data_IF_022379059450
#
_entry.id   IF_022379059450
#
_cell.length_a   1.000
_cell.length_b   1.000
_cell.length_c   1.000
_cell.angle_alpha   90.00
_cell.angle_beta   90.00
_cell.angle_gamma   90.00
#
_symmetry.space_group_name_H-M   'P 1'
#
loop_
_entity.id
_entity.type
_entity.pdbx_description
1 polymer ?
#
# COMPACT_ATOMS: atom_id res chain seq x y z
N UNK A 1 4.04 5.05 15.51
CA UNK A 1 4.96 4.60 13.93
C UNK A 1 4.07 3.70 13.00
N UNK A 2 4.05 4.35 12.18
CA UNK A 2 3.05 3.12 11.18
C UNK A 2 4.04 2.65 9.99
N UNK A 3 4.35 1.70 9.61
CA UNK A 3 4.95 1.17 8.44
C UNK A 3 4.10 -0.19 8.05
N UNK A 4 3.78 0.16 6.36
CA UNK A 4 2.93 -0.94 5.80
C UNK A 4 3.82 -1.10 4.19
N UNK A 5 4.06 -2.82 4.33
CA UNK A 5 4.47 -3.17 2.53
C UNK A 5 3.52 -3.58 2.32
N UNK A 6 3.55 -3.15 1.30
CA UNK A 6 2.19 -3.11 -0.32
C UNK A 6 2.49 -3.74 -1.23
N UNK A 7 1.31 -4.36 -1.64
CA UNK A 7 1.12 -4.87 -3.21
C UNK A 7 2.68 -5.59 -3.41
N UNK A 8 3.48 -6.09 -2.57
CA UNK A 8 5.13 -6.65 -2.88
C UNK A 8 4.48 -8.26 -3.14
N UNK A 9 5.29 -8.95 -4.73
CA UNK A 9 4.86 -9.87 -5.40
C UNK A 9 5.95 -10.60 -5.28
N UNK A 10 6.40 -11.38 -4.94
CA UNK A 10 7.84 -12.28 -4.19
C UNK A 10 7.51 -13.64 -5.64
N UNK A 11 8.71 -14.44 -6.67
CA UNK A 11 9.04 -15.75 -6.81
C UNK A 11 10.18 -16.25 -6.67
N UNK A 12 10.04 -17.73 -5.97
CA UNK A 12 11.70 -17.90 -5.12
C UNK A 12 11.55 -19.28 -5.37
N UNK A 13 12.87 -20.27 -5.51
CA UNK A 13 12.83 -21.54 -5.14
C UNK A 13 13.39 -21.98 -4.12
N UNK A 14 14.40 -20.48 -3.51
CA UNK A 14 15.25 -20.75 -2.27
C UNK A 14 14.33 -20.97 -1.44
N UNK A 15 15.06 -21.20 -0.34
CA UNK A 15 14.21 -21.64 0.91
C UNK A 15 14.90 -20.66 2.18
N UNK A 16 15.88 -19.39 1.72
CA UNK A 16 16.17 -18.79 2.38
C UNK A 16 16.38 -17.27 1.50
N UNK A 17 16.32 -16.17 2.20
CA UNK A 17 17.05 -14.67 1.47
C UNK A 17 16.18 -13.79 1.59
N UNK A 18 16.48 -12.87 2.02
CA UNK A 18 16.46 -11.00 2.60
C UNK A 18 15.48 -10.26 1.24
N UNK A 19 13.79 -10.44 1.18
CA UNK A 19 13.55 -9.60 0.81
C UNK A 19 13.70 -7.79 1.17
N UNK A 20 13.14 -7.50 2.18
CA UNK A 20 13.30 -5.98 2.66
C UNK A 20 14.51 -5.82 2.94
N UNK A 21 15.50 -5.03 3.49
CA UNK A 21 16.20 -4.56 4.70
C UNK A 21 15.91 -3.43 4.92
N UNK A 22 15.97 -2.43 6.13
CA UNK A 22 16.42 -0.98 6.50
C UNK A 22 17.26 -1.03 6.92
N UNK A 23 18.06 0.23 7.44
CA UNK A 23 19.08 0.86 8.21
C UNK A 23 18.91 2.54 8.78
N UNK A 24 19.14 2.87 9.75
CA UNK A 24 19.53 4.09 9.94
C UNK A 24 21.14 4.08 10.35
N UNK A 25 21.10 5.59 9.84
CA UNK A 25 22.43 6.09 9.99
C UNK A 25 22.88 7.05 11.29
N UNK A 26 21.81 6.94 12.05
CA UNK A 26 21.92 7.66 13.86
C UNK A 26 21.50 6.41 14.79
N UNK A 27 20.42 5.19 14.53
CA UNK A 27 20.51 4.70 14.90
C UNK A 27 20.67 2.96 14.38
N UNK A 28 22.14 2.54 14.79
CA UNK A 28 22.42 1.57 13.72
C UNK A 28 21.39 0.35 14.27
N UNK A 29 20.82 0.14 15.71
CA UNK A 29 20.65 -1.15 16.29
C UNK A 29 18.46 -0.90 15.59
N UNK A 30 18.46 -0.08 15.15
CA UNK A 30 16.49 0.16 14.29
C UNK A 30 16.90 -0.35 13.08
N UNK A 31 16.32 -1.92 13.02
CA UNK A 31 16.49 -2.38 11.55
C UNK A 31 15.02 -2.91 11.63
N UNK A 32 14.22 -3.08 10.37
CA UNK A 32 13.19 -4.06 9.82
C UNK A 32 13.82 -4.86 9.05
N UNK A 33 13.79 -6.05 9.21
CA UNK A 33 14.02 -6.96 8.08
C UNK A 33 13.10 -7.85 7.77
N UNK A 34 12.39 -8.03 6.41
CA UNK A 34 11.56 -9.48 6.02
C UNK A 34 12.40 -10.08 5.36
N UNK A 35 12.13 -11.59 5.31
CA UNK A 35 13.09 -12.47 5.07
C UNK A 35 12.08 -13.96 4.62
N UNK A 36 12.73 -14.46 3.48
CA UNK A 36 12.31 -16.16 3.49
C UNK A 36 13.60 -16.91 4.61
N UNK A 37 12.66 -17.80 5.53
CA UNK A 37 13.47 -18.94 6.43
C UNK A 37 12.93 -19.98 6.20
N UNK A 38 13.62 -21.17 5.16
CA UNK A 38 12.80 -22.62 5.78
C UNK A 38 11.31 -22.80 4.87
N UNK A 39 11.26 -22.01 4.08
CA UNK A 39 10.00 -21.70 3.06
C UNK A 39 9.17 -20.69 3.95
N UNK A 40 9.09 -20.28 4.84
CA UNK A 40 8.40 -19.86 5.76
C UNK A 40 8.93 -17.88 5.02
N UNK A 41 7.69 -16.92 5.66
CA UNK A 41 8.27 -15.97 5.88
C UNK A 41 8.55 -15.02 7.03
N UNK A 42 9.31 -14.45 7.00
CA UNK A 42 9.74 -13.59 8.58
C UNK A 42 9.91 -12.52 8.12
N UNK A 43 9.38 -11.80 9.81
CA UNK A 43 9.63 -10.32 9.81
C UNK A 43 10.47 -10.02 11.12
N UNK A 44 11.72 -9.28 11.41
CA UNK A 44 12.47 -9.06 12.19
C UNK A 44 12.72 -7.54 12.73
N UNK A 45 12.23 -7.55 13.58
CA UNK A 45 12.26 -5.90 13.70
C UNK A 45 13.02 -5.73 14.77
N UNK A 46 14.86 -5.00 14.62
CA UNK A 46 15.42 -4.68 15.97
C UNK A 46 15.59 -3.80 16.09
N UNK A 47 15.96 -3.13 17.84
CA UNK A 47 16.42 -1.80 18.67
C UNK A 47 17.34 -1.95 19.48
N UNK A 48 17.23 -0.76 20.14
CA UNK A 48 18.37 -0.82 20.96
C UNK A 48 18.17 -1.70 22.72
N UNK A 49 16.85 -1.95 22.51
CA UNK A 49 15.96 -2.92 23.76
C UNK A 49 16.06 -4.31 23.24
N UNK A 50 16.64 -5.10 22.16
CA UNK A 50 16.85 -6.38 21.61
C UNK A 50 16.41 -6.79 20.15
N UNK A 51 15.53 -7.52 20.20
CA UNK A 51 14.85 -8.29 18.47
C UNK A 51 13.39 -9.03 18.69
N UNK A 52 12.41 -8.96 17.73
CA UNK A 52 11.51 -9.54 17.33
C UNK A 52 11.38 -10.04 16.11
N UNK A 53 10.84 -11.43 16.73
CA UNK A 53 10.63 -12.20 15.28
C UNK A 53 9.05 -12.10 14.91
N UNK A 54 8.75 -12.66 14.15
CA UNK A 54 7.64 -12.95 13.69
C UNK A 54 7.45 -13.55 12.63
N UNK A 55 7.44 -14.96 12.34
CA UNK A 55 7.06 -16.10 11.35
C UNK A 55 5.35 -16.33 10.89
N UNK A 56 5.25 -16.57 9.31
CA UNK A 56 4.34 -16.84 9.26
C UNK A 56 4.43 -17.35 7.84
N UNK A 57 3.70 -18.49 7.12
CA UNK A 57 3.29 -18.75 6.13
C UNK A 57 4.05 -19.89 6.01
N UNK A 58 3.99 -20.87 4.80
CA UNK A 58 4.76 -21.55 4.35
C UNK A 58 4.60 -21.97 2.86
N UNK A 59 5.27 -22.62 2.05
CA UNK A 59 5.67 -23.65 0.93
C UNK A 59 5.34 -22.05 0.16
N UNK A 60 6.42 -20.56 0.57
CA UNK A 60 6.91 -20.18 -0.50
C UNK A 60 7.80 -20.06 -1.53
N UNK A 61 8.99 -20.90 -1.17
CA UNK A 61 10.05 -21.69 -2.04
C UNK A 61 9.57 -22.69 -3.70
N UNK A 62 8.19 -22.35 -3.89
CA UNK A 62 7.43 -23.08 -4.71
C UNK A 62 7.80 -22.55 -6.03
N UNK A 63 8.28 -21.41 -6.52
CA UNK A 63 8.77 -20.91 -7.61
C UNK A 63 7.53 -20.82 -7.97
N UNK A 64 6.39 -20.16 -7.25
CA UNK A 64 5.22 -19.14 -7.55
C UNK A 64 5.10 -18.18 -7.21
N UNK A 65 4.00 -17.44 -7.74
CA UNK A 65 4.16 -15.98 -7.37
C UNK A 65 3.28 -15.78 -6.36
N UNK A 66 3.57 -15.47 -5.34
CA UNK A 66 3.23 -14.98 -3.31
C UNK A 66 3.05 -13.90 -3.40
N UNK A 67 1.87 -13.45 -3.38
CA UNK A 67 1.76 -11.43 -2.54
C UNK A 67 1.57 -11.65 -0.79
N UNK A 68 2.21 -10.95 -0.56
CA UNK A 68 2.35 -10.50 0.90
C UNK A 68 2.29 -9.27 1.13
N UNK A 69 1.77 -9.21 2.39
CA UNK A 69 1.44 -7.79 3.13
C UNK A 69 2.26 -7.54 4.56
N UNK A 70 2.55 -6.35 4.78
CA UNK A 70 2.83 -5.98 6.39
C UNK A 70 2.63 -4.68 6.55
N UNK A 71 1.24 -4.65 7.81
CA UNK A 71 1.38 -3.50 8.59
C UNK A 71 1.54 -3.64 9.80
N UNK A 72 2.45 -2.16 9.90
CA UNK A 72 2.54 -2.21 11.56
C UNK A 72 1.92 -1.43 12.34
N UNK A 73 1.55 -1.14 13.14
CA UNK A 73 0.87 0.07 14.23
C UNK A 73 0.98 -0.05 15.67
N UNK A 74 1.96 0.95 16.33
CA UNK A 74 2.36 0.65 17.22
C UNK A 74 2.96 -0.37 17.59
N UNK A 75 1.90 -1.60 18.30
CA UNK A 75 2.79 -2.64 18.83
C UNK A 75 2.51 -3.73 18.08
N UNK A 76 0.89 -3.38 17.44
CA UNK A 76 0.58 -4.36 16.58
C UNK A 76 1.06 -4.46 15.04
N UNK A 77 1.12 -5.69 14.78
CA UNK A 77 1.93 -6.47 13.36
C UNK A 77 0.86 -7.36 12.93
N UNK A 78 0.40 -7.06 11.82
CA UNK A 78 -0.31 -7.65 10.90
C UNK A 78 0.72 -8.25 9.60
N UNK A 79 0.34 -9.82 9.33
CA UNK A 79 0.94 -10.40 8.35
C UNK A 79 -0.07 -10.73 7.36
N UNK A 80 0.27 -10.83 6.03
CA UNK A 80 -0.63 -11.12 4.98
C UNK A 80 -0.21 -11.86 3.98
N UNK A 81 -0.55 -13.26 4.08
CA UNK A 81 0.12 -14.12 2.23
C UNK A 81 -1.27 -14.68 1.86
N UNK A 82 -1.32 -14.91 0.83
CA UNK A 82 -1.86 -15.26 -0.07
C UNK A 82 -3.34 -15.44 0.04
N UNK A 83 -4.11 -14.19 0.76
CA UNK A 83 -5.41 -14.29 0.78
C UNK A 83 -5.67 -14.32 2.33
N UNK A 84 -4.85 -14.70 3.06
CA UNK A 84 -4.32 -15.08 4.55
C UNK A 84 -4.23 -14.05 5.30
N UNK A 85 -4.69 -13.27 6.08
CA UNK A 85 -3.99 -12.47 7.24
C UNK A 85 -3.75 -13.31 8.59
N UNK A 86 -2.40 -13.53 8.90
CA UNK A 86 -2.01 -13.53 10.22
C UNK A 86 -2.43 -12.39 11.53
N UNK A 87 -3.53 -13.11 11.98
CA UNK A 87 -3.88 -11.88 13.30
C UNK A 87 -3.19 -12.51 14.14
N UNK A 88 -3.18 -11.25 15.44
CA UNK A 88 -2.11 -11.18 16.63
C UNK A 88 -0.58 -11.87 16.95
N UNK A 89 -0.16 -10.63 16.14
CA UNK A 89 1.52 -10.47 16.60
C UNK A 89 1.61 -9.17 16.64
N UNK A 90 1.84 -8.90 18.36
CA UNK A 90 2.50 -8.20 18.98
C UNK A 90 3.30 -7.66 20.13
N UNK A 91 4.30 -6.53 19.48
CA UNK A 91 5.28 -6.13 20.50
C UNK A 91 4.52 -6.01 21.50
N UNK A 92 6.26 -6.45 22.83
CA UNK A 92 5.83 -5.77 24.55
C UNK A 92 5.82 -4.51 24.70
N UNK A 93 5.87 -3.40 23.42
CA UNK A 93 5.98 -2.43 23.81
C UNK A 93 5.90 -1.69 22.66
N UNK A 94 5.77 -0.07 22.15
CA UNK A 94 5.56 0.52 21.24
C UNK A 94 7.31 1.12 20.63
N UNK A 95 7.53 0.12 20.16
CA UNK A 95 9.29 0.73 19.45
C UNK A 95 9.28 1.51 18.03
N UNK A 96 10.02 2.84 18.50
CA UNK A 96 9.70 3.67 17.11
C UNK A 96 11.35 2.84 16.31
N UNK A 97 11.12 3.10 15.03
CA UNK A 97 11.81 2.61 14.35
C UNK A 97 12.50 3.95 13.33
N UNK A 98 13.95 4.43 13.65
CA UNK A 98 14.49 5.18 12.75
C UNK A 98 14.83 4.46 11.09
N UNK A 99 14.80 4.55 10.39
CA UNK A 99 14.88 4.31 8.75
C UNK A 99 15.11 5.59 7.75
N UNK A 100 16.72 5.32 7.66
CA UNK A 100 16.81 6.18 6.46
C UNK A 100 17.76 5.39 5.31
N UNK A 101 17.62 4.00 5.14
CA UNK A 101 17.81 3.48 3.84
C UNK A 101 17.21 2.03 3.92
N UNK A 102 16.84 1.72 2.61
CA UNK A 102 15.65 0.68 2.51
C UNK A 102 16.35 0.55 1.41
N UNK A 103 16.56 -1.31 1.29
CA UNK A 103 17.27 -1.69 0.56
C UNK A 103 16.15 -3.30 -0.01
N UNK A 104 16.29 -3.75 -1.13
CA UNK A 104 15.57 -4.99 -1.61
C UNK A 104 16.73 -5.97 -2.15
N UNK A 105 16.12 -7.17 -1.51
CA UNK A 105 17.16 -8.65 -1.93
C UNK A 105 18.19 -8.71 -1.22
N UNK A 106 19.01 -7.80 -0.75
CA UNK A 106 20.12 -7.76 0.12
C UNK A 106 20.38 -7.13 1.67
N UNK A 107 20.90 -8.02 2.40
CA UNK A 107 20.65 -7.54 3.49
C UNK A 107 21.61 -6.04 3.73
N UNK A 108 21.71 -5.44 4.83
CA UNK A 108 22.78 -3.86 5.12
C UNK A 108 23.44 -4.14 6.31
N UNK A 109 23.10 -5.46 7.03
CA UNK A 109 24.25 -5.93 8.22
C UNK A 109 24.73 -7.42 7.46
N UNK A 110 25.84 -7.62 7.70
CA UNK A 110 26.65 -8.81 6.97
C UNK A 110 26.87 -9.79 8.10
N UNK A 111 26.54 -11.01 8.28
CA UNK A 111 27.11 -11.63 9.58
C UNK A 111 26.62 -13.04 8.89
N UNK A 112 26.94 -14.21 9.63
CA UNK A 112 26.48 -15.66 9.40
C UNK A 112 25.19 -16.12 9.98
N UNK A 113 24.16 -15.21 9.88
CA UNK A 113 23.12 -15.59 10.15
C UNK A 113 22.05 -16.09 9.29
N UNK A 114 21.06 -16.50 8.79
CA UNK A 114 19.78 -16.68 7.78
C UNK A 114 19.09 -15.57 7.22
N UNK A 115 19.53 -14.48 7.71
CA UNK A 115 19.03 -13.14 7.67
C UNK A 115 19.79 -12.13 7.24
N UNK A 116 20.46 -12.71 6.77
CA UNK A 116 21.49 -11.95 5.64
C UNK A 116 21.74 -12.27 4.24
N UNK A 117 21.26 -13.57 3.82
CA UNK A 117 21.55 -14.53 2.80
C UNK A 117 20.65 -13.54 1.35
N UNK A 118 21.08 -13.09 0.68
CA UNK A 118 20.89 -12.11 -0.76
C UNK A 118 19.84 -13.01 -1.06
N UNK A 119 18.54 -12.52 -1.84
CA UNK A 119 17.13 -13.01 -2.10
C UNK A 119 17.91 -13.26 -3.54
N UNK A 120 17.17 -14.96 -3.87
CA UNK A 120 17.29 -15.14 -5.42
C UNK A 120 16.15 -15.25 -5.38
N UNK A 121 15.43 -14.88 -6.86
CA UNK A 121 14.23 -15.20 -7.03
C UNK A 121 14.04 -13.93 -8.10
N UNK A 122 12.42 -13.74 -8.24
CA UNK A 122 11.69 -12.85 -8.65
C UNK A 122 10.72 -11.23 -7.78
N UNK A 123 10.99 -10.61 -8.03
CA UNK A 123 9.91 -9.39 -7.36
C UNK A 123 9.38 -8.61 -8.08
N UNK A 124 8.05 -7.70 -8.21
CA UNK A 124 7.65 -6.95 -8.68
C UNK A 124 6.30 -6.11 -7.51
N UNK A 125 6.54 -5.24 -7.33
CA UNK A 125 5.24 -3.83 -7.05
C UNK A 125 5.46 -3.98 -5.66
N UNK A 126 6.81 -3.59 -5.31
CA UNK A 126 7.39 -3.88 -3.74
C UNK A 126 7.17 -2.44 -3.56
N UNK A 127 6.10 -2.15 -2.84
CA UNK A 127 5.57 -0.50 -1.89
C UNK A 127 5.82 -0.50 -0.53
N UNK A 128 6.77 0.01 -0.37
CA UNK A 128 7.28 0.93 0.97
C UNK A 128 6.48 2.10 1.52
N UNK A 129 5.49 1.99 2.43
CA UNK A 129 4.93 3.40 2.97
C UNK A 129 3.91 3.81 1.86
N UNK A 130 3.59 3.49 0.52
CA UNK A 130 3.31 4.39 -0.67
C UNK A 130 4.41 4.62 -1.54
N UNK A 131 5.47 4.23 -1.09
CA UNK A 131 6.55 4.72 -2.29
C UNK A 131 7.08 2.80 -2.85
N UNK A 132 6.95 3.33 -4.47
CA UNK A 132 7.19 2.23 -5.13
C UNK A 132 9.20 1.91 -5.42
N UNK A 133 9.52 1.16 -4.84
CA UNK A 133 10.86 0.85 -4.55
C UNK A 133 11.45 0.35 -5.56
N UNK A 134 10.21 -0.42 -6.59
CA UNK A 134 11.45 -1.20 -7.60
C UNK A 134 11.49 0.33 -9.01
N UNK A 135 10.72 1.39 -9.26
CA UNK A 135 10.68 2.30 -10.03
C UNK A 135 11.70 3.09 -9.35
N UNK A 136 12.48 3.30 -8.53
CA UNK A 136 13.65 4.06 -7.94
C UNK A 136 14.97 3.03 -8.98
N UNK A 137 14.70 1.78 -8.30
CA UNK A 137 16.43 1.09 -8.47
C UNK A 137 16.38 1.08 -10.36
N UNK A 138 14.87 1.15 -11.09
CA UNK A 138 15.10 0.80 -12.69
C UNK A 138 15.41 2.33 -12.99
N UNK A 139 15.11 3.19 -12.48
CA UNK A 139 16.31 4.53 -12.81
C UNK A 139 17.48 4.52 -12.96
N UNK A 140 17.89 3.74 -11.63
CA UNK A 140 19.29 3.63 -11.62
C UNK A 140 20.12 2.45 -12.21
N UNK A 141 19.62 1.99 -13.24
CA UNK A 141 20.29 0.71 -14.45
C UNK A 141 20.47 -0.37 -13.64
N UNK A 142 19.47 -0.46 -12.22
CA UNK A 142 20.63 -1.75 -11.57
C UNK A 142 19.34 -3.18 -11.63
N UNK A 143 18.66 -2.72 -12.72
CA UNK A 143 17.51 -4.23 -12.47
C UNK A 143 17.85 -4.63 -14.14
N UNK A 144 17.65 -5.73 -13.97
CA UNK A 144 17.95 -7.00 -15.31
C UNK A 144 16.39 -6.93 -15.35
N UNK A 145 15.97 -6.72 -16.76
CA UNK A 145 14.13 -6.94 -17.10
C UNK A 145 14.12 -8.79 -17.19
N UNK A 146 13.79 -9.75 -16.93
CA UNK A 146 13.54 -10.76 -17.47
C UNK A 146 11.91 -10.90 -17.28
N UNK A 147 11.55 -10.39 -19.18
CA UNK A 147 10.48 -10.36 -19.37
C UNK A 147 9.96 -11.76 -19.76
N UNK A 148 8.66 -12.11 -18.87
CA UNK A 148 7.60 -12.91 -19.29
C UNK A 148 7.00 -13.74 -18.42
N UNK A 149 6.02 -13.00 -17.73
CA UNK A 149 5.33 -13.77 -17.30
C UNK A 149 3.95 -13.16 -15.56
N UNK A 150 3.69 -11.96 -16.39
CA UNK A 150 2.73 -11.02 -15.57
C UNK A 150 0.95 -11.40 -15.75
N UNK A 151 1.04 -12.75 -16.11
CA UNK A 151 -0.40 -12.86 -17.02
C UNK A 151 -1.54 -12.96 -16.01
N UNK A 152 -1.36 -13.71 -14.95
CA UNK A 152 -2.40 -13.99 -14.13
C UNK A 152 -2.49 -13.34 -12.54
N UNK A 153 -1.80 -12.24 -11.74
CA UNK A 153 -1.83 -11.83 -10.48
C UNK A 153 -2.76 -10.77 -11.13
N UNK A 154 -4.25 -10.44 -10.71
CA UNK A 154 -4.72 -9.19 -10.10
C UNK A 154 -4.76 -8.55 -9.08
N UNK A 155 -4.31 -7.90 -8.86
CA UNK A 155 -3.68 -7.31 -6.93
C UNK A 155 -4.72 -6.74 -7.01
N UNK A 156 -4.97 -7.68 -5.39
CA UNK A 156 -6.00 -7.33 -4.79
C UNK A 156 -6.24 -6.15 -3.98
N UNK A 157 -7.00 -5.21 -4.73
CA UNK A 157 -7.37 -3.91 -4.34
C UNK A 157 -7.47 -3.52 -3.01
N UNK A 158 -6.43 -2.80 -2.18
CA UNK A 158 -6.34 -2.69 -0.63
C UNK A 158 -7.48 -1.72 -0.61
N UNK A 159 -8.40 -1.84 0.71
CA UNK A 159 -9.99 -1.05 0.55
C UNK A 159 -9.22 -0.57 2.05
N UNK A 160 -9.55 0.99 2.63
CA UNK A 160 -9.42 1.11 3.49
C UNK A 160 -10.73 2.19 4.57
N UNK A 161 -11.11 2.16 5.88
CA UNK A 161 -12.14 2.10 6.42
C UNK A 161 -11.75 3.51 7.01
N UNK A 162 -12.41 4.27 6.90
CA UNK A 162 -13.03 5.58 8.02
C UNK A 162 -13.98 5.74 8.99
N UNK A 163 -13.73 5.50 10.26
CA UNK A 163 -14.39 4.99 11.59
C UNK A 163 -15.46 6.27 11.86
N UNK A 164 -14.62 7.15 11.35
CA UNK A 164 -14.98 8.84 12.24
C UNK A 164 -15.69 9.63 10.61
N UNK A 165 -16.61 10.34 10.74
CA UNK A 165 -17.28 11.33 9.41
C UNK A 165 -16.05 12.42 9.47
N UNK A 166 -15.35 12.68 10.17
CA UNK A 166 -13.87 13.74 9.60
C UNK A 166 -12.67 13.03 9.77
N UNK A 167 -12.52 11.87 9.91
CA UNK A 167 -11.51 10.97 9.40
C UNK A 167 -11.38 10.90 7.49
N UNK A 168 -10.13 11.67 7.01
CA UNK A 168 -9.93 11.92 5.72
C UNK A 168 -8.11 11.29 5.08
N UNK A 169 -7.51 11.19 4.39
CA UNK A 169 -6.80 10.61 3.86
C UNK A 169 -5.80 11.90 2.36
N UNK A 170 -5.29 11.95 2.51
CA UNK A 170 -4.01 12.93 2.03
C UNK A 170 -3.50 12.50 0.54
N UNK A 171 -3.97 12.28 -0.85
CA UNK A 171 -3.11 11.92 -1.52
C UNK A 171 -1.92 12.72 -1.69
N UNK A 172 -0.70 12.42 -2.25
CA UNK A 172 0.68 12.94 -2.71
C UNK A 172 0.33 14.15 -3.26
N UNK A 173 1.21 14.79 -2.90
CA UNK A 173 0.80 16.29 -4.49
C UNK A 173 1.51 15.95 -5.51
N UNK A 174 2.54 14.67 -5.66
CA UNK A 174 2.94 14.74 -6.53
C UNK A 174 2.26 13.63 -7.59
N UNK A 175 1.22 13.10 -7.40
CA UNK A 175 0.13 12.56 -7.77
C UNK A 175 -0.86 14.22 -8.37
N UNK A 176 -1.17 14.92 -7.57
CA UNK A 176 -2.06 16.00 -8.07
C UNK A 176 -1.25 16.86 -9.47
N UNK A 177 0.00 17.29 -9.16
CA UNK A 177 1.02 17.74 -10.24
C UNK A 177 0.98 17.10 -11.66
N UNK A 178 0.84 15.53 -11.67
CA UNK A 178 0.56 14.99 -12.95
C UNK A 178 -0.56 14.79 -13.83
N UNK A 179 -1.49 15.60 -13.13
CA UNK A 179 -3.06 15.68 -13.82
C UNK A 179 -3.41 17.18 -14.99
N UNK A 180 -1.80 17.05 -16.00
CA UNK A 180 -2.12 17.60 -17.38
C UNK A 180 -2.30 17.03 -17.87
N UNK A 181 -4.03 16.61 -18.42
CA UNK A 181 -3.99 15.69 -18.85
C UNK A 181 -5.62 15.18 -19.05
N UNK A 182 -6.08 14.51 -20.14
CA UNK A 182 -7.18 13.46 -19.23
C UNK A 182 -7.51 12.95 -18.01
N UNK A 183 -8.49 13.24 -17.21
CA UNK A 183 -9.01 13.01 -15.76
C UNK A 183 -9.49 11.61 -15.90
N UNK A 184 -9.04 11.19 -14.91
CA UNK A 184 -9.84 9.54 -14.74
C UNK A 184 -9.64 9.29 -13.22
N UNK A 185 -10.94 9.17 -12.88
CA UNK A 185 -11.26 9.23 -11.34
C UNK A 185 -11.68 8.01 -10.97
N UNK A 186 -11.32 6.96 -10.31
CA UNK A 186 -12.28 5.73 -10.24
C UNK A 186 -11.64 5.11 -8.82
N UNK A 187 -13.11 5.00 -7.99
CA UNK A 187 -12.83 4.21 -6.97
C UNK A 187 -14.12 3.25 -6.47
N UNK A 188 -14.28 2.38 -5.41
CA UNK A 188 -15.13 1.29 -4.77
C UNK A 188 -15.20 2.16 -3.23
N UNK A 189 -16.63 2.49 -3.15
CA UNK A 189 -16.86 2.79 -1.84
C UNK A 189 -18.07 1.65 -1.14
N UNK A 190 -18.06 2.03 0.00
CA UNK A 190 -19.83 1.06 0.55
C UNK A 190 -19.90 2.12 2.01
N UNK A 191 -21.24 2.52 2.62
CA UNK A 191 -21.43 3.34 3.43
C UNK A 191 -22.81 3.26 3.74
N UNK A 192 -23.41 3.54 4.70
CA UNK A 192 -24.61 3.98 5.36
C UNK A 192 -24.95 5.41 5.46
N UNK A 193 -23.74 6.42 5.34
CA UNK A 193 -23.77 7.92 5.51
C UNK A 193 -24.76 7.98 4.52
N UNK A 194 -25.52 9.04 4.13
CA UNK A 194 -26.19 9.94 3.11
C UNK A 194 -25.54 10.94 2.40
N UNK A 195 -24.65 11.94 3.61
CA UNK A 195 -24.35 13.15 3.55
C UNK A 195 -22.29 12.71 3.51
N UNK A 196 -22.08 12.49 2.77
CA UNK A 196 -20.06 12.62 2.61
C UNK A 196 -19.46 12.87 1.88
N UNK A 197 -18.24 13.34 2.00
CA UNK A 197 -17.69 13.92 0.81
C UNK A 197 -15.90 12.23 0.42
N UNK A 198 -16.34 12.39 -0.72
CA UNK A 198 -15.66 11.07 -0.54
C UNK A 198 -14.56 11.41 -1.73
N UNK A 199 -14.22 12.40 -2.43
CA UNK A 199 -12.68 13.05 -2.96
C UNK A 199 -13.18 14.23 -2.64
N UNK A 200 -12.02 15.36 -2.63
CA UNK A 200 -11.74 16.23 -3.02
C UNK A 200 -10.14 16.52 -3.18
N UNK A 201 -9.90 17.17 -4.86
CA UNK A 201 -8.86 17.83 -4.84
C UNK A 201 -9.21 19.75 -5.05
N UNK A 202 -7.88 19.90 -5.17
CA UNK A 202 -7.61 21.28 -4.87
C UNK A 202 -6.84 21.99 -5.74
N UNK A 203 -6.17 22.89 -6.81
CA UNK A 203 -5.10 23.54 -7.01
C UNK A 203 -5.08 24.88 -6.71
N UNK A 204 -4.56 25.51 -5.82
CA UNK A 204 -4.46 26.86 -5.79
C UNK A 204 -3.53 27.83 -6.69
N UNK A 205 -2.68 27.17 -7.69
CA UNK A 205 -1.71 27.35 -8.55
C UNK A 205 -3.25 27.58 -9.95
N UNK A 206 -4.32 26.70 -9.97
CA UNK A 206 -5.08 26.72 -11.30
C UNK A 206 -6.66 27.39 -10.93
N UNK A 207 -6.22 27.82 -9.68
CA UNK A 207 -7.63 27.85 -9.21
C UNK A 207 -8.82 26.81 -9.34
N UNK A 208 -8.51 25.70 -9.42
CA UNK A 208 -9.22 24.33 -9.69
C UNK A 208 -9.99 23.67 -8.60
N UNK A 209 -11.12 23.13 -8.58
CA UNK A 209 -11.32 21.99 -7.90
C UNK A 209 -12.21 20.93 -8.82
N UNK A 210 -11.99 20.20 -8.41
CA UNK A 210 -13.32 18.71 -8.40
C UNK A 210 -13.47 17.87 -6.72
N UNK A 211 -14.69 17.65 -6.66
CA UNK A 211 -15.29 17.33 -5.29
C UNK A 211 -16.27 16.33 -5.85
N UNK A 212 -16.18 15.02 -5.03
CA UNK A 212 -17.44 14.27 -5.11
C UNK A 212 -17.85 13.55 -3.59
N UNK A 213 -19.06 13.82 -3.84
CA UNK A 213 -19.99 13.93 -2.37
C UNK A 213 -20.79 12.75 -2.89
N UNK A 214 -21.72 12.04 -1.19
CA UNK A 214 -22.85 11.45 -1.55
C UNK A 214 -23.64 12.65 -0.87
N UNK A 215 -24.68 13.45 -1.77
CA UNK A 215 -25.37 14.25 -1.10
C UNK A 215 -26.84 13.35 -1.44
N UNK A 216 -28.13 12.96 0.24
CA UNK A 216 -29.34 12.95 0.41
C UNK A 216 -28.92 11.25 -0.29
N UNK A 217 -28.04 10.39 -0.48
CA UNK A 217 -27.05 9.34 -0.84
C UNK A 217 -27.55 8.82 -1.91
N UNK A 218 -27.01 10.35 -2.80
CA UNK A 218 -26.94 10.45 -4.24
C UNK A 218 -25.54 10.81 -4.67
N UNK A 219 -25.05 10.40 -6.15
CA UNK A 219 -23.43 11.19 -6.19
C UNK A 219 -23.99 12.69 -6.89
N UNK A 220 -22.92 13.54 -6.11
CA UNK A 220 -22.98 14.71 -6.87
C UNK A 220 -21.66 15.25 -6.97
N UNK A 221 -21.19 15.74 -7.78
CA UNK A 221 -19.57 16.22 -8.47
C UNK A 221 -19.63 17.83 -8.57
N UNK A 222 -18.91 18.56 -8.34
CA UNK A 222 -18.55 19.39 -8.35
C UNK A 222 -17.32 20.09 -8.77
N UNK A 223 -17.26 20.86 -9.78
CA UNK A 223 -16.41 20.98 -10.51
C UNK A 223 -16.12 22.66 -10.99
N UNK A 224 -15.21 23.44 -10.11
CA UNK A 224 -14.71 24.80 -10.43
C UNK A 224 -13.18 24.97 -11.26
N UNK A 225 -13.37 26.22 -12.17
CA UNK A 225 -12.32 26.67 -12.77
C UNK A 225 -12.45 27.81 -13.49
N UNK A 226 -11.86 28.48 -13.06
CA UNK A 226 -11.81 29.82 -13.59
C UNK A 226 -12.57 30.69 -13.73
N UNK A 227 -13.29 30.77 -12.64
CA UNK A 227 -15.09 31.71 -12.53
C UNK A 227 -16.09 30.77 -13.01
N UNK A 228 -16.08 29.38 -13.81
CA UNK A 228 -17.27 28.98 -13.48
C UNK A 228 -16.98 27.90 -12.71
N UNK A 229 -18.75 26.98 -12.63
CA UNK A 229 -18.80 25.87 -11.59
C UNK A 229 -19.85 24.89 -12.68
N UNK A 230 -19.54 23.80 -12.46
CA UNK A 230 -20.19 22.82 -13.55
C UNK A 230 -20.53 21.70 -11.90
N UNK A 231 -22.22 21.07 -12.15
CA UNK A 231 -22.43 20.57 -11.16
C UNK A 231 -23.36 19.32 -11.22
N UNK A 232 -22.98 18.24 -11.08
CA UNK A 232 -23.63 17.07 -11.68
C UNK A 232 -24.72 16.15 -10.43
N UNK A 233 -25.40 15.77 -10.44
CA UNK A 233 -25.79 14.70 -9.61
C UNK A 233 -26.58 13.81 -10.45
N UNK A 234 -26.26 13.27 -9.59
CA UNK A 234 -26.95 11.13 -10.13
C UNK A 234 -28.36 11.45 -10.30
N UNK A 235 -28.49 11.03 -10.92
CA UNK A 235 -30.80 10.73 -11.06
C UNK A 235 -31.00 9.50 -9.80
N UNK A 236 -32.24 9.92 -9.61
CA UNK A 236 -32.86 8.72 -8.50
C UNK A 236 -32.28 7.07 -9.48
N UNK A 237 -31.70 6.42 -7.74
CA UNK A 237 -32.18 5.21 -8.45
C UNK A 237 -33.65 4.61 -8.43
N UNK A 238 -33.56 3.52 -9.48
CA UNK A 238 -34.97 2.62 -9.45
C UNK A 238 -35.51 2.12 -7.87
N UNK A 239 -36.64 2.24 -7.78
CA UNK A 239 -37.48 1.08 -7.01
C UNK A 239 -37.16 1.95 -5.51
N UNK A 240 -36.66 3.29 -4.91
CA UNK A 240 -36.24 3.56 -3.82
C UNK A 240 -34.91 3.25 -3.59
N UNK A 241 -34.35 2.33 -4.32
CA UNK A 241 -32.27 2.49 -3.89
C UNK A 241 -31.71 3.77 -3.99
N UNK A 242 -30.57 3.53 -2.78
CA UNK A 242 -29.70 5.12 -2.70
C UNK A 242 -28.16 4.11 -2.63
N UNK A 243 -27.19 4.44 -1.94
CA UNK A 243 -25.94 4.39 -2.52
C UNK A 243 -25.53 4.26 -1.13
N UNK A 244 -26.57 4.45 -0.07
CA UNK A 244 -25.89 4.42 1.28
C UNK A 244 -26.27 3.72 2.10
N UNK A 245 -26.19 2.29 1.09
CA UNK A 245 -26.76 0.89 1.71
C UNK A 245 -25.82 -0.55 2.25
N UNK A 246 -24.79 0.08 2.24
CA UNK A 246 -23.71 -0.65 2.64
C UNK A 246 -23.07 -2.00 1.46
N UNK A 247 -23.09 -1.60 0.54
CA UNK A 247 -23.10 -2.48 -0.71
C UNK A 247 -21.61 -1.71 -1.47
N UNK A 248 -21.24 -2.27 -1.94
CA UNK A 248 -20.27 -2.04 -2.63
C UNK A 248 -20.65 -1.33 -4.22
N UNK A 249 -20.71 0.14 -4.45
CA UNK A 249 -20.78 0.99 -5.32
C UNK A 249 -19.54 1.28 -6.32
N UNK A 250 -19.52 1.45 -7.53
CA UNK A 250 -17.60 2.04 -8.43
C UNK A 250 -18.18 3.38 -8.59
N UNK A 251 -17.62 4.27 -8.64
CA UNK A 251 -17.89 5.72 -8.81
C UNK A 251 -16.54 5.81 -10.16
N UNK A 252 -16.86 5.88 -11.44
CA UNK A 252 -15.92 6.38 -12.28
C UNK A 252 -16.26 7.31 -12.91
N UNK A 253 -15.35 8.38 -12.78
CA UNK A 253 -15.39 9.82 -13.84
C UNK A 253 -13.93 9.87 -14.29
N UNK A 254 -14.69 10.40 -16.02
CA UNK A 254 -13.63 10.76 -16.85
C UNK A 254 -13.82 11.97 -17.20
N UNK A 255 -12.76 12.99 -17.74
CA UNK A 255 -12.88 14.23 -18.01
C UNK A 255 -12.16 14.24 -19.51
N UNK A 256 -12.29 14.47 -20.05
CA UNK A 256 -11.50 14.46 -21.85
C UNK A 256 -10.78 15.75 -21.78
#
# INVERSE_FOLDING_TARGET
MVIAIEKYLVQTDYSRGVLLSTKSNSVPDNQLVVFVNGSALGVLLRHNYGEHIFRWGKGISDNRWHFLRLKRRGEKVLLYLDGKWQQNNYLPSSIPLKIDEISSGVGFRRGNSSVTEPFHGSVSRMMFNGIDLLERLKKEGRMSKEGKGQRNIRPKQSSVSFTNTTGYAVLSHRIASSLTGPLRVSFKFQTLIRNALLFASYSAEKNTSLVFELAKARIRITYKSGGGQLLIESPLLPSHQHLSDMRWHTLLFYKV
#
